data_IF_986960034422
#
_entry.id   IF_986960034422
#
_cell.length_a   1.000
_cell.length_b   1.000
_cell.length_c   1.000
_cell.angle_alpha   90.00
_cell.angle_beta   90.00
_cell.angle_gamma   90.00
#
_symmetry.space_group_name_H-M   'P 1'
#
loop_
_entity.id
_entity.type
_entity.pdbx_description
1 polymer ?
#
# COMPACT_ATOMS: atom_id res chain seq x y z
N UNK A 1 10.29 -37.53 1.93
CA UNK A 1 8.96 -36.91 1.52
C UNK A 1 8.92 -36.17 3.11
N UNK A 2 8.16 -34.94 2.18
CA UNK A 2 8.43 -33.45 3.01
C UNK A 2 6.69 -33.30 3.67
N UNK A 3 6.58 -33.13 4.67
CA UNK A 3 5.21 -32.76 4.83
C UNK A 3 4.71 -31.40 5.93
N UNK A 4 3.83 -30.89 5.22
CA UNK A 4 3.72 -29.78 6.01
C UNK A 4 1.97 -29.31 6.69
N UNK A 5 1.95 -28.70 7.58
CA UNK A 5 0.82 -28.81 8.15
C UNK A 5 0.19 -27.06 8.11
N UNK A 6 -0.66 -26.65 7.48
CA UNK A 6 -1.52 -25.23 7.32
C UNK A 6 -1.69 -24.88 8.76
N UNK A 7 -0.99 -23.87 8.83
CA UNK A 7 -0.89 -23.02 10.17
C UNK A 7 -2.21 -21.84 10.24
N UNK A 8 -2.72 -21.24 10.97
CA UNK A 8 -3.64 -20.05 10.82
C UNK A 8 -3.33 -19.01 10.01
N UNK A 9 -2.19 -18.51 9.56
CA UNK A 9 -1.15 -17.75 9.18
C UNK A 9 -1.41 -17.95 7.31
N UNK A 10 -1.31 -18.86 7.58
CA UNK A 10 -1.47 -20.03 5.75
C UNK A 10 -3.42 -20.38 5.09
N UNK A 11 -3.52 -20.23 6.28
CA UNK A 11 -4.92 -20.38 5.24
C UNK A 11 -5.79 -19.70 4.72
N UNK A 12 -7.17 -20.20 4.06
CA UNK A 12 -7.35 -19.13 2.77
C UNK A 12 -6.79 -19.30 1.63
N UNK A 13 -5.51 -19.66 1.46
CA UNK A 13 -4.67 -19.97 0.12
C UNK A 13 -5.44 -20.93 -0.54
N UNK A 14 -5.17 -20.74 -1.81
CA UNK A 14 -5.55 -22.10 -2.91
C UNK A 14 -4.44 -22.75 -2.67
N UNK A 15 -4.58 -24.28 -2.87
CA UNK A 15 -3.26 -25.40 -2.94
C UNK A 15 -1.94 -24.66 -4.04
N UNK A 16 -2.76 -24.31 -4.80
CA UNK A 16 -2.15 -24.44 -6.73
C UNK A 16 -1.04 -22.87 -5.82
N UNK A 17 -1.76 -22.19 -5.24
CA UNK A 17 -1.05 -20.88 -4.98
C UNK A 17 -0.12 -20.89 -4.11
N UNK A 18 -0.59 -21.78 -3.01
CA UNK A 18 0.75 -21.75 -1.68
C UNK A 18 1.70 -23.15 -2.89
N UNK A 19 1.84 -23.68 -2.76
CA UNK A 19 2.56 -24.84 -3.38
C UNK A 19 3.32 -24.37 -4.93
N UNK A 20 3.12 -22.80 -5.48
CA UNK A 20 3.74 -22.18 -6.18
C UNK A 20 5.17 -21.32 -5.08
N UNK A 21 4.46 -21.05 -4.08
CA UNK A 21 5.42 -19.95 -3.38
C UNK A 21 6.08 -21.16 -2.39
N UNK A 22 5.61 -22.28 -2.24
CA UNK A 22 6.57 -23.14 -1.89
C UNK A 22 8.15 -23.65 -2.35
N UNK A 23 7.26 -24.06 -3.84
CA UNK A 23 8.59 -24.67 -4.53
C UNK A 23 8.18 -23.98 -5.80
N UNK A 24 8.81 -22.48 -5.33
CA UNK A 24 9.37 -21.15 -5.89
C UNK A 24 9.97 -21.64 -7.93
N UNK A 25 10.88 -22.29 -8.06
CA UNK A 25 11.86 -22.27 -9.03
C UNK A 25 10.82 -23.85 -10.14
N UNK A 26 9.42 -24.25 -8.95
CA UNK A 26 8.60 -25.25 -10.09
C UNK A 26 7.69 -24.68 -11.02
N UNK A 27 7.61 -25.09 -12.42
CA UNK A 27 6.75 -24.51 -13.10
C UNK A 27 5.12 -24.66 -12.85
N UNK A 28 4.02 -24.19 -13.23
CA UNK A 28 2.58 -24.01 -12.66
C UNK A 28 2.11 -25.73 -13.01
N UNK A 29 2.86 -25.76 -14.60
CA UNK A 29 2.44 -27.77 -15.23
C UNK A 29 3.06 -28.56 -14.58
N UNK A 30 3.99 -28.54 -14.14
CA UNK A 30 4.97 -29.74 -12.74
C UNK A 30 4.06 -29.72 -11.86
N UNK A 31 3.38 -28.55 -10.72
CA UNK A 31 2.77 -28.54 -9.98
C UNK A 31 1.49 -29.58 -9.93
N UNK A 32 0.67 -28.86 -11.02
CA UNK A 32 -0.39 -29.67 -11.16
C UNK A 32 -0.42 -31.30 -12.06
N UNK A 33 0.73 -31.48 -12.81
CA UNK A 33 1.61 -33.18 -12.97
C UNK A 33 1.34 -33.71 -11.52
N UNK A 34 2.37 -33.05 -10.68
CA UNK A 34 2.13 -33.86 -9.44
C UNK A 34 1.13 -34.09 -8.62
N UNK A 35 0.01 -33.18 -8.50
CA UNK A 35 -1.06 -33.35 -7.83
C UNK A 35 -1.77 -34.17 -8.49
N UNK A 36 -2.02 -34.74 -10.01
CA UNK A 36 -2.21 -35.47 -10.68
C UNK A 36 -2.10 -36.82 -10.52
N UNK A 37 -0.27 -36.99 -9.99
CA UNK A 37 -0.10 -38.11 -10.38
C UNK A 37 0.23 -38.70 -8.20
N UNK A 38 -0.29 -37.89 -7.48
CA UNK A 38 -0.43 -37.69 -5.83
C UNK A 38 0.80 -37.82 -5.54
N UNK A 39 2.30 -37.32 -6.48
CA UNK A 39 2.75 -36.89 -5.73
C UNK A 39 2.87 -35.65 -4.52
N UNK A 40 2.00 -35.25 -4.97
CA UNK A 40 1.63 -34.24 -3.70
C UNK A 40 0.19 -34.59 -3.86
N UNK A 41 0.19 -34.30 -2.24
CA UNK A 41 -1.55 -34.84 -1.63
C UNK A 41 -1.89 -33.94 -0.41
N UNK A 42 -3.41 -33.77 -0.38
CA UNK A 42 -3.39 -32.59 0.36
C UNK A 42 -4.86 -33.45 1.47
N UNK A 43 -4.57 -33.92 2.81
CA UNK A 43 -5.41 -34.54 3.99
C UNK A 43 -5.00 -36.20 3.46
N UNK A 44 -4.15 -36.86 2.93
CA UNK A 44 -4.05 -37.59 2.52
C UNK A 44 -4.92 -38.21 0.84
N UNK A 45 -5.71 -37.32 0.34
CA UNK A 45 -6.11 -37.79 -0.89
C UNK A 45 -6.07 -36.87 -1.79
N UNK A 46 -6.34 -37.14 -3.13
CA UNK A 46 -5.96 -36.65 -4.40
C UNK A 46 -6.66 -34.80 -4.36
N UNK A 47 -5.80 -33.72 -4.66
CA UNK A 47 -6.19 -32.78 -5.04
C UNK A 47 -6.01 -32.29 -6.09
N UNK A 48 -6.47 -31.20 -6.62
CA UNK A 48 -6.90 -30.71 -8.24
C UNK A 48 -6.18 -29.22 -7.88
N UNK A 49 -5.43 -29.03 -7.20
CA UNK A 49 -4.73 -27.38 -6.87
C UNK A 49 -6.11 -26.22 -6.59
N UNK A 50 -7.02 -26.59 -6.81
CA UNK A 50 -8.46 -25.23 -6.66
C UNK A 50 -8.54 -25.17 -4.93
N UNK A 51 -7.92 -26.21 -4.39
CA UNK A 51 -9.06 -26.28 -3.00
C UNK A 51 -8.44 -25.18 -1.93
N UNK A 52 -9.18 -24.85 -0.90
CA UNK A 52 -9.08 -23.14 -0.32
C UNK A 52 -8.62 -24.10 1.12
N UNK A 53 -6.99 -24.14 1.57
CA UNK A 53 -6.48 -24.31 2.89
C UNK A 53 -7.00 -24.12 3.66
N UNK A 54 -7.58 -24.94 4.77
CA UNK A 54 -7.67 -24.27 6.28
C UNK A 54 -6.83 -24.80 7.36
N UNK A 55 -7.07 -23.85 8.53
CA UNK A 55 -6.02 -24.55 9.61
C UNK A 55 -6.16 -26.06 9.94
N UNK A 56 -4.80 -26.71 10.31
CA UNK A 56 -4.60 -28.15 10.56
C UNK A 56 -4.51 -28.92 8.84
N UNK A 57 -4.74 -27.98 7.96
CA UNK A 57 -5.07 -28.86 6.46
C UNK A 57 -3.75 -29.94 6.06
N UNK A 58 -3.08 -30.99 6.06
CA UNK A 58 -1.33 -31.34 5.82
C UNK A 58 -1.43 -31.82 4.58
N UNK A 59 -0.23 -31.43 3.60
CA UNK A 59 -0.03 -31.67 2.84
C UNK A 59 1.36 -32.01 2.53
N UNK A 60 1.62 -33.55 2.02
CA UNK A 60 2.10 -34.05 1.91
C UNK A 60 3.03 -34.17 0.35
N UNK A 61 4.17 -34.27 0.31
CA UNK A 61 5.09 -33.94 -0.43
C UNK A 61 5.63 -35.11 -1.45
N UNK A 62 5.98 -36.09 -1.97
CA UNK A 62 6.35 -37.05 -2.32
C UNK A 62 7.52 -36.84 -3.10
N UNK A 63 8.76 -36.26 -3.04
CA UNK A 63 9.94 -35.58 -3.67
C UNK A 63 11.19 -36.26 -2.94
N UNK A 64 12.16 -36.86 -3.84
CA UNK A 64 13.58 -36.76 -3.17
C UNK A 64 14.23 -35.28 -2.50
N UNK A 65 15.09 -35.44 -1.54
CA UNK A 65 15.83 -34.34 -1.05
C UNK A 65 16.13 -33.70 -2.06
N UNK A 66 17.07 -34.12 -3.08
CA UNK A 66 17.41 -33.04 -4.37
C UNK A 66 16.15 -32.44 -5.10
N UNK A 67 15.31 -33.33 -5.32
CA UNK A 67 14.15 -32.59 -6.32
C UNK A 67 13.50 -31.35 -5.15
N UNK A 68 13.30 -31.62 -4.31
CA UNK A 68 12.64 -30.29 -3.26
C UNK A 68 13.37 -29.48 -3.32
N UNK A 69 15.10 -29.69 -3.12
CA UNK A 69 16.14 -28.66 -2.74
C UNK A 69 15.90 -27.70 -3.91
N UNK A 70 15.77 -28.35 -5.03
CA UNK A 70 16.19 -27.71 -6.69
C UNK A 70 14.59 -26.70 -6.68
N UNK A 71 13.10 -27.08 -6.16
CA UNK A 71 12.28 -26.11 -6.57
C UNK A 71 12.14 -25.81 -5.22
N UNK A 72 12.26 -25.97 -4.03
CA UNK A 72 12.32 -24.61 -3.29
C UNK A 72 13.16 -23.34 -3.46
N UNK A 73 13.98 -23.06 -3.86
CA UNK A 73 15.41 -21.82 -4.48
C UNK A 73 16.10 -21.45 -3.29
N UNK A 74 17.11 -21.49 -3.43
CA UNK A 74 17.58 -20.72 -2.31
C UNK A 74 17.46 -18.74 -1.99
N UNK A 75 17.41 -18.84 -1.12
CA UNK A 75 16.99 -17.57 -0.59
C UNK A 75 18.39 -16.31 -1.31
N UNK A 76 17.81 -15.46 -2.02
CA UNK A 76 19.02 -14.66 -2.28
C UNK A 76 18.73 -14.18 -1.17
N UNK A 77 20.27 -14.03 -0.70
CA UNK A 77 20.65 -13.29 0.26
C UNK A 77 20.15 -11.63 -0.21
N UNK A 78 19.59 -11.02 0.64
CA UNK A 78 19.00 -10.17 0.31
C UNK A 78 20.29 -8.76 0.31
N UNK A 79 20.82 -7.79 -1.02
CA UNK A 79 21.58 -7.18 -1.05
C UNK A 79 20.99 -6.14 0.26
N UNK A 80 22.31 -5.97 0.90
CA UNK A 80 22.27 -4.56 2.18
C UNK A 80 21.58 -3.18 1.32
N UNK A 81 20.88 -2.95 1.04
CA UNK A 81 20.95 -1.64 1.04
C UNK A 81 20.44 -1.03 1.76
N UNK A 82 21.64 0.56 1.94
CA UNK A 82 21.39 1.38 3.03
C UNK A 82 20.50 2.59 2.45
N UNK A 83 19.01 2.46 3.12
CA UNK A 83 17.95 3.33 3.45
C UNK A 83 17.29 3.27 4.91
N UNK A 84 16.98 4.26 5.22
CA UNK A 84 16.30 5.21 6.27
C UNK A 84 15.04 3.98 6.67
N UNK A 85 15.32 3.83 7.88
CA UNK A 85 14.09 2.58 8.20
C UNK A 85 13.04 3.29 8.37
N UNK A 86 11.57 3.28 8.08
CA UNK A 86 10.66 3.84 8.01
C UNK A 86 10.48 3.50 9.23
N UNK A 87 9.39 4.92 10.18
CA UNK A 87 9.37 4.88 11.77
C UNK A 87 8.26 3.86 12.02
N UNK A 88 7.96 2.53 12.42
CA UNK A 88 6.65 1.77 13.05
C UNK A 88 5.50 2.95 13.66
N UNK A 89 4.27 3.05 13.17
CA UNK A 89 3.14 3.73 13.91
C UNK A 89 2.58 2.49 14.58
N UNK A 90 2.18 1.36 13.96
CA UNK A 90 1.26 0.43 14.48
C UNK A 90 1.55 -0.87 14.54
N UNK A 91 2.21 -2.05 14.87
CA UNK A 91 2.56 -3.43 14.57
C UNK A 91 1.64 -4.73 15.44
N UNK A 92 0.54 -5.08 14.84
CA UNK A 92 0.11 -6.50 15.71
C UNK A 92 0.83 -7.87 14.71
N UNK A 93 0.22 -8.87 14.85
CA UNK A 93 0.20 -10.08 14.62
C UNK A 93 0.45 -10.86 13.01
N UNK A 94 -0.97 -9.30 12.03
CA UNK A 94 -1.18 -9.69 11.29
C UNK A 94 -0.81 -8.42 9.93
N UNK A 95 -0.54 -7.32 10.78
CA UNK A 95 -0.36 -5.77 9.95
C UNK A 95 0.63 -5.15 10.69
N UNK A 96 1.20 -4.41 9.95
CA UNK A 96 2.42 -3.35 10.23
C UNK A 96 1.67 -1.38 9.58
N UNK A 97 1.84 -0.72 10.20
CA UNK A 97 1.75 0.60 9.75
C UNK A 97 3.05 1.38 9.96
N UNK A 98 3.68 1.94 9.21
CA UNK A 98 4.53 2.74 8.79
C UNK A 98 4.75 3.67 8.22
N UNK A 99 5.58 4.65 9.08
CA UNK A 99 5.66 6.17 8.32
C UNK A 99 6.80 6.06 7.68
N UNK A 100 6.62 6.17 6.36
CA UNK A 100 7.43 6.11 4.80
C UNK A 100 8.26 7.45 4.92
N UNK A 101 9.63 7.57 5.05
CA UNK A 101 9.83 8.97 4.57
C UNK A 101 9.54 8.92 3.07
N UNK A 102 10.11 10.74 3.04
CA UNK A 102 10.16 11.38 1.34
C UNK A 102 11.41 11.01 0.94
N UNK A 103 11.13 10.27 -0.20
CA UNK A 103 12.32 10.08 -1.40
C UNK A 103 12.65 8.50 -1.23
N UNK A 104 11.79 7.74 -0.33
CA UNK A 104 11.85 5.99 -0.21
C UNK A 104 10.95 5.75 -0.85
N UNK A 105 11.33 5.10 -1.98
CA UNK A 105 9.87 3.93 -2.66
C UNK A 105 9.56 2.94 -1.69
N UNK A 106 7.93 2.44 -2.36
CA UNK A 106 6.74 2.17 -1.22
C UNK A 106 7.14 0.60 -2.01
N UNK A 107 7.31 0.69 -3.48
CA UNK A 107 8.06 -0.79 -4.14
C UNK A 107 8.91 -1.04 -4.99
N UNK A 108 10.09 -1.86 -4.85
CA UNK A 108 11.35 -1.55 -5.99
C UNK A 108 10.50 -1.06 -7.24
N UNK A 109 10.93 -0.57 -7.96
CA UNK A 109 10.96 -0.07 -9.14
C UNK A 109 12.01 -0.64 -10.28
N UNK A 110 12.35 -0.12 -11.63
CA UNK A 110 13.00 -0.55 -12.30
C UNK A 110 14.74 -0.03 -12.08
N UNK A 111 14.69 1.14 -11.01
CA UNK A 111 15.82 2.09 -10.52
C UNK A 111 16.76 0.78 -9.96
N UNK A 112 16.39 -0.58 -9.56
CA UNK A 112 16.50 -1.34 -7.97
C UNK A 112 17.23 -0.62 -6.72
N UNK A 113 16.23 0.68 -6.70
CA UNK A 113 16.54 1.13 -4.84
C UNK A 113 16.05 0.81 -4.24
N UNK A 114 16.62 0.43 -2.93
CA UNK A 114 15.61 0.03 -1.75
C UNK A 114 14.24 0.69 -1.76
N UNK A 115 13.03 0.02 -1.11
CA UNK A 115 11.87 0.49 -1.04
C UNK A 115 11.14 -0.30 0.74
N UNK A 116 10.32 0.32 1.15
CA UNK A 116 9.30 -0.51 2.08
C UNK A 116 9.77 -1.81 2.13
N UNK A 117 9.21 -2.25 0.97
CA UNK A 117 8.82 -3.14 1.08
C UNK A 117 10.61 -4.35 1.10
N UNK A 118 11.60 -4.16 0.62
CA UNK A 118 12.97 -4.32 1.21
C UNK A 118 13.20 -3.96 2.46
N UNK A 119 12.59 -3.67 3.11
CA UNK A 119 13.37 -3.23 4.43
C UNK A 119 11.86 -3.55 5.51
N UNK A 120 10.89 -4.20 4.96
CA UNK A 120 9.67 -5.05 5.68
C UNK A 120 10.01 -6.60 5.73
N UNK A 121 10.41 -6.74 4.39
CA UNK A 121 11.19 -8.56 4.46
C UNK A 121 12.39 -8.42 5.45
N UNK A 122 13.45 -7.60 5.33
CA UNK A 122 14.29 -7.73 6.55
C UNK A 122 13.59 -7.81 7.74
N UNK A 123 13.12 -6.46 8.27
CA UNK A 123 12.23 -6.43 9.23
C UNK A 123 12.02 -7.87 10.02
N UNK A 124 11.02 -8.51 9.01
CA UNK A 124 10.19 -9.66 9.44
C UNK A 124 10.91 -11.11 9.62
N UNK A 125 12.38 -11.32 8.93
CA UNK A 125 12.85 -12.24 8.44
C UNK A 125 13.28 -13.21 9.60
N UNK A 126 13.30 -12.62 10.90
CA UNK A 126 13.64 -13.17 12.27
C UNK A 126 12.42 -13.07 12.88
N UNK A 127 11.38 -13.16 12.45
CA UNK A 127 10.07 -13.07 12.89
C UNK A 127 9.70 -14.69 12.68
N UNK A 128 8.86 -15.14 14.24
CA UNK A 128 9.04 -16.64 14.02
C UNK A 128 7.52 -16.79 13.25
N UNK A 129 6.52 -15.71 13.41
CA UNK A 129 5.37 -15.88 12.85
C UNK A 129 5.35 -15.49 11.17
N UNK A 130 6.21 -15.19 10.42
CA UNK A 130 6.40 -15.15 9.09
C UNK A 130 6.21 -17.05 8.59
N UNK A 131 5.54 -16.93 7.52
CA UNK A 131 5.26 -18.17 6.95
C UNK A 131 6.44 -18.34 5.87
N UNK A 132 6.49 -19.79 5.82
CA UNK A 132 7.89 -19.90 4.59
C UNK A 132 6.71 -19.70 3.18
N UNK A 133 5.45 -19.57 3.31
CA UNK A 133 4.73 -19.66 2.00
C UNK A 133 4.83 -17.98 1.30
N UNK A 134 4.14 -17.00 2.68
CA UNK A 134 3.93 -15.67 2.17
C UNK A 134 5.33 -14.64 2.51
N UNK A 135 5.03 -13.73 1.98
CA UNK A 135 6.33 -12.65 1.69
C UNK A 135 5.70 -11.55 2.08
N UNK A 136 5.99 -10.94 3.19
CA UNK A 136 5.45 -9.71 3.75
C UNK A 136 5.63 -8.38 2.56
N UNK A 137 4.38 -7.95 2.40
CA UNK A 137 3.93 -6.49 1.35
C UNK A 137 3.54 -5.40 1.75
N UNK A 138 4.16 -4.56 1.26
CA UNK A 138 3.00 -3.13 1.04
C UNK A 138 1.63 -3.38 0.66
N UNK A 139 0.49 -3.17 1.17
CA UNK A 139 -0.88 -3.02 0.54
C UNK A 139 -1.19 -1.87 -0.07
N UNK A 140 -0.57 -0.83 0.19
CA UNK A 140 -0.90 0.57 -0.65
C UNK A 140 0.27 0.63 -0.63
N UNK A 141 0.19 1.84 -2.19
CA UNK A 141 1.65 3.01 -2.06
C UNK A 141 1.61 4.10 -2.33
N UNK A 142 2.24 4.51 -1.71
CA UNK A 142 2.74 6.25 -2.23
C UNK A 142 3.79 7.11 -2.89
N UNK A 143 3.35 7.61 -3.98
CA UNK A 143 4.94 7.90 -4.51
C UNK A 143 5.84 8.20 -4.00
N UNK A 144 7.33 8.29 -4.58
CA UNK A 144 8.59 8.39 -3.99
C UNK A 144 8.52 9.36 -3.29
N UNK A 145 8.23 10.39 -2.86
CA UNK A 145 8.79 11.77 -2.06
C UNK A 145 7.47 12.28 -1.48
N UNK A 146 5.86 11.27 -1.47
CA UNK A 146 5.27 11.51 -0.63
C UNK A 146 5.44 10.75 0.57
N UNK A 147 5.98 11.61 1.97
CA UNK A 147 5.71 11.02 3.09
C UNK A 147 4.16 10.48 3.57
N UNK A 148 4.52 9.55 5.04
CA UNK A 148 3.29 8.96 5.45
C UNK A 148 2.86 8.28 5.56
N UNK A 149 2.01 7.40 6.15
CA UNK A 149 1.21 6.09 6.31
C UNK A 149 0.99 5.16 5.30
N UNK A 150 1.67 4.18 5.41
CA UNK A 150 2.14 2.93 4.61
C UNK A 150 1.49 1.78 5.32
N UNK A 151 0.06 0.71 4.47
CA UNK A 151 -0.37 -0.10 5.24
C UNK A 151 0.96 -1.46 4.75
N UNK A 152 1.41 -2.30 5.73
CA UNK A 152 2.01 -3.29 5.56
C UNK A 152 0.83 -4.76 6.26
N UNK A 153 1.38 -5.73 4.71
CA UNK A 153 0.96 -7.45 5.56
C UNK A 153 2.18 -8.06 5.90
N UNK A 154 1.74 -8.53 7.04
CA UNK A 154 2.86 -9.53 7.84
C UNK A 154 2.82 -11.10 7.82
N UNK A 155 1.35 -10.88 7.15
CA UNK A 155 0.50 -12.70 7.41
C UNK A 155 -0.14 -12.48 5.58
N UNK A 156 -0.56 -13.48 5.24
CA UNK A 156 -1.51 -13.63 4.08
C UNK A 156 -2.61 -13.60 4.34
N UNK A 157 -3.33 -13.47 5.78
CA UNK A 157 -5.16 -13.28 6.03
C UNK A 157 -4.84 -11.67 6.16
N UNK A 158 -3.78 -11.19 6.60
CA UNK A 158 -3.73 -9.49 7.28
C UNK A 158 -3.56 -8.66 5.57
N UNK A 159 -2.14 -9.74 4.94
CA UNK A 159 -2.73 -9.22 3.17
C UNK A 159 -4.08 -8.99 2.69
N UNK A 160 -5.00 -10.24 2.46
CA UNK A 160 -6.08 -10.54 2.30
C UNK A 160 -7.40 -9.37 2.85
N UNK A 161 -7.23 -9.16 3.95
CA UNK A 161 -8.48 -8.49 4.59
C UNK A 161 -7.56 -6.69 4.34
N UNK A 162 -6.20 -6.12 4.12
CA UNK A 162 -5.88 -4.96 3.64
C UNK A 162 -6.36 -4.43 2.33
N UNK A 163 -6.72 -5.60 1.51
CA UNK A 163 -6.77 -5.79 0.31
C UNK A 163 -8.13 -5.28 -0.21
N UNK A 164 -9.09 -6.16 0.97
CA UNK A 164 -10.94 -6.40 0.59
C UNK A 164 -10.62 -4.73 1.39
N UNK A 165 -10.33 -4.12 2.34
CA UNK A 165 -10.66 -2.94 2.86
C UNK A 165 -10.19 -1.69 1.65
N UNK A 166 -9.29 -1.68 1.19
CA UNK A 166 -9.07 -0.91 0.42
C UNK A 166 -9.60 -1.20 -1.18
N UNK A 167 -9.77 -2.02 -1.65
CA UNK A 167 -10.66 -2.31 -2.97
C UNK A 167 -12.15 -2.00 -2.97
N UNK A 168 -12.00 -2.03 -1.48
CA UNK A 168 -13.78 -1.72 -0.95
C UNK A 168 -14.38 0.16 -0.74
N UNK A 169 -13.03 0.41 -0.98
CA UNK A 169 -12.99 2.19 -0.13
C UNK A 169 -13.38 1.83 0.74
N UNK A 170 -13.38 1.20 1.59
CA UNK A 170 -13.99 1.24 3.42
C UNK A 170 -12.91 1.96 4.30
N UNK A 171 -11.57 1.95 3.93
CA UNK A 171 -10.65 3.01 4.35
C UNK A 171 -10.55 4.33 4.51
N UNK A 172 -10.88 5.68 5.36
CA UNK A 172 -10.64 6.33 5.26
C UNK A 172 -8.97 6.83 5.30
N UNK A 173 -8.26 7.53 4.09
CA UNK A 173 -7.43 7.79 3.71
C UNK A 173 -7.30 9.39 3.53
N UNK A 174 -6.90 10.40 4.64
CA UNK A 174 -6.56 11.39 4.79
C UNK A 174 -4.82 11.87 4.47
N UNK A 175 -4.78 13.10 3.56
CA UNK A 175 -3.66 13.75 3.25
C UNK A 175 -3.27 15.09 3.67
N UNK A 176 -2.22 15.80 3.83
CA UNK A 176 -1.94 17.05 4.07
C UNK A 176 -1.11 17.34 2.44
N UNK A 177 -1.39 18.40 1.88
CA UNK A 177 -0.47 19.04 0.96
C UNK A 177 -0.84 20.73 1.04
N UNK A 178 0.80 20.86 1.09
CA UNK A 178 1.41 22.61 0.77
C UNK A 178 0.76 22.77 -0.90
N UNK A 179 -0.23 23.75 -1.47
CA UNK A 179 -0.58 24.11 -2.43
C UNK A 179 0.08 25.70 -2.79
N UNK A 180 0.02 26.12 -4.04
CA UNK A 180 0.09 27.32 -4.28
C UNK A 180 -0.98 27.91 -4.60
N UNK A 181 -0.41 29.29 -4.21
CA UNK A 181 -1.72 30.34 -4.31
C UNK A 181 -2.59 30.30 -2.90
N UNK A 182 -3.39 31.25 -2.80
CA UNK A 182 -4.52 31.38 -1.54
C UNK A 182 -5.65 30.55 -2.22
N UNK A 183 -6.25 29.45 -1.69
CA UNK A 183 -7.29 28.86 -1.32
C UNK A 183 -8.15 28.65 -0.47
N UNK A 184 -9.60 29.04 -0.34
CA UNK A 184 -10.49 28.97 0.78
C UNK A 184 -11.63 27.59 0.26
N UNK A 185 -12.13 27.31 1.63
CA UNK A 185 -13.60 26.46 2.15
C UNK A 185 -13.16 25.40 1.61
N UNK A 186 -13.90 24.27 1.08
CA UNK A 186 -14.22 22.92 0.93
C UNK A 186 -14.50 22.50 -0.49
N UNK A 187 -13.82 21.94 -1.04
CA UNK A 187 -15.10 20.87 -2.01
C UNK A 187 -14.56 19.72 -2.71
N UNK A 188 -15.43 19.27 -3.25
CA UNK A 188 -15.12 17.82 -3.98
C UNK A 188 -14.66 17.87 -5.36
N UNK A 189 -13.81 17.27 -5.58
CA UNK A 189 -13.01 16.84 -7.02
C UNK A 189 -13.66 15.72 -7.63
N UNK A 190 -14.03 15.82 -8.65
CA UNK A 190 -14.56 14.55 -9.83
C UNK A 190 -14.11 14.47 -11.12
N UNK A 191 -13.40 13.83 -11.37
CA UNK A 191 -12.99 14.04 -12.77
C UNK A 191 -12.69 12.04 -13.18
N UNK A 192 -12.56 12.27 -14.62
CA UNK A 192 -12.08 11.54 -15.46
C UNK A 192 -10.16 10.76 -15.49
N UNK A 193 -10.10 9.86 -14.92
CA UNK A 193 -8.77 9.75 -14.80
C UNK A 193 -8.00 8.99 -16.00
N UNK A 194 -6.80 9.30 -16.42
CA UNK A 194 -5.79 9.06 -17.97
C UNK A 194 -4.82 8.84 -17.34
N UNK A 195 -3.73 7.69 -17.97
CA UNK A 195 -2.37 7.85 -17.32
C UNK A 195 -1.81 8.28 -18.90
N UNK A 196 -0.63 8.56 -18.88
CA UNK A 196 0.28 8.66 -20.01
C UNK A 196 1.37 7.51 -19.71
N UNK A 197 1.48 6.70 -19.74
CA UNK A 197 2.46 4.92 -19.11
C UNK A 197 4.29 5.70 -19.88
N UNK A 198 3.97 6.31 -21.08
CA UNK A 198 5.44 7.03 -21.67
C UNK A 198 5.91 8.06 -20.68
N UNK A 199 5.30 9.00 -20.15
CA UNK A 199 5.41 9.79 -19.89
C UNK A 199 5.19 10.03 -18.46
N UNK A 200 4.98 8.78 -17.84
CA UNK A 200 4.16 8.70 -16.10
C UNK A 200 3.51 9.59 -15.76
N UNK A 201 2.54 9.88 -16.91
CA UNK A 201 2.03 11.63 -16.05
C UNK A 201 0.87 11.14 -16.22
N UNK A 202 -0.51 11.97 -15.08
CA UNK A 202 -1.97 11.80 -15.31
C UNK A 202 -2.36 12.78 -15.90
N UNK A 203 -3.17 12.80 -16.57
CA UNK A 203 -4.47 13.80 -16.72
C UNK A 203 -5.73 13.71 -15.97
N UNK A 204 -6.77 14.33 -15.27
CA UNK A 204 -7.96 14.27 -14.95
C UNK A 204 -9.01 15.32 -15.98
N UNK A 205 -9.70 15.05 -16.48
CA UNK A 205 -10.92 15.86 -16.88
C UNK A 205 -11.92 15.83 -16.00
N UNK A 206 -12.12 16.74 -15.54
CA UNK A 206 -13.83 17.35 -14.86
C UNK A 206 -14.53 17.22 -15.37
N UNK A 207 -15.63 16.70 -14.45
CA UNK A 207 -16.86 15.98 -14.44
C UNK A 207 -17.92 16.69 -13.46
N UNK A 208 -18.84 17.71 -14.51
CA UNK A 208 -19.80 18.22 -14.23
C UNK A 208 -20.78 18.27 -13.23
N UNK A 209 -21.64 17.16 -13.30
CA UNK A 209 -22.19 15.90 -12.70
C UNK A 209 -22.61 14.82 -12.35
N UNK A 210 -22.76 14.37 -11.65
CA UNK A 210 -22.66 12.55 -11.61
C UNK A 210 -21.11 11.42 -11.57
N UNK A 211 -21.78 10.22 -11.51
CA UNK A 211 -20.80 9.53 -11.58
C UNK A 211 -21.31 9.30 -12.99
N UNK A 212 -19.83 9.49 -14.21
CA UNK A 212 -20.18 9.15 -15.66
C UNK A 212 -20.68 7.73 -15.31
N UNK A 213 -21.19 6.94 -16.49
CA UNK A 213 -20.98 5.65 -17.06
C UNK A 213 -19.64 5.62 -17.56
N UNK A 214 -18.68 4.41 -16.77
CA UNK A 214 -17.83 4.25 -17.39
C UNK A 214 -17.47 3.18 -17.89
N UNK A 215 -18.61 2.36 -18.28
CA UNK A 215 -18.79 0.99 -19.68
C UNK A 215 -17.89 1.36 -20.52
N UNK A 216 -18.30 2.58 -21.39
CA UNK A 216 -17.95 3.61 -22.23
C UNK A 216 -16.91 4.26 -22.66
N UNK A 217 -16.17 4.55 -21.49
CA UNK A 217 -14.48 5.53 -21.34
C UNK A 217 -13.61 4.62 -20.87
N UNK A 218 -12.29 5.07 -21.55
CA UNK A 218 -11.06 4.72 -21.36
C UNK A 218 -10.88 5.23 -20.03
N UNK A 219 -11.09 6.42 -19.73
CA UNK A 219 -11.16 7.53 -17.93
C UNK A 219 -11.42 6.33 -16.81
N UNK A 220 -10.87 6.47 -16.45
CA UNK A 220 -11.64 5.78 -14.45
C UNK A 220 -11.90 7.29 -13.71
N UNK A 221 -13.23 6.52 -13.63
CA UNK A 221 -13.54 7.64 -12.25
C UNK A 221 -12.84 7.58 -10.82
N UNK A 222 -12.65 9.24 -10.72
CA UNK A 222 -11.52 9.37 -9.31
C UNK A 222 -12.57 11.04 -8.49
N UNK A 223 -12.29 10.46 -6.80
CA UNK A 223 -13.01 11.66 -6.28
C UNK A 223 -11.73 12.01 -5.00
N UNK A 224 -11.93 13.15 -5.13
CA UNK A 224 -11.00 13.86 -4.26
C UNK A 224 -11.63 14.81 -3.04
N UNK A 225 -11.79 14.89 -1.66
CA UNK A 225 -12.33 15.46 -0.99
C UNK A 225 -11.62 16.54 -0.53
N UNK A 226 -11.20 18.46 -0.73
CA UNK A 226 -10.18 19.01 0.09
C UNK A 226 -10.79 19.60 0.79
N UNK A 227 -10.13 20.09 2.20
CA UNK A 227 -11.02 21.53 3.06
C UNK A 227 -9.49 22.00 3.24
N UNK A 228 -9.52 23.56 3.01
CA UNK A 228 -8.40 24.36 3.55
C UNK A 228 -8.55 24.59 5.29
N UNK A 229 -6.79 24.19 5.73
CA UNK A 229 -6.63 24.21 6.63
C UNK A 229 -6.34 25.75 7.18
N UNK A 230 -5.49 26.18 6.47
CA UNK A 230 -5.01 27.63 6.78
C UNK A 230 -4.39 28.10 5.04
N UNK A 231 -4.36 29.01 4.72
CA UNK A 231 -4.10 30.13 3.73
C UNK A 231 -3.46 31.56 4.18
N UNK A 232 -2.22 31.61 3.25
CA UNK A 232 -1.71 32.59 2.92
C UNK A 232 -1.46 33.19 1.60
N UNK A 233 -0.69 34.59 1.73
CA UNK A 233 -1.24 35.15 -0.09
C UNK A 233 -0.80 33.93 -1.21
N UNK A 234 0.83 33.53 -0.66
CA UNK A 234 1.45 32.41 -1.57
C UNK A 234 1.27 31.01 -1.69
N UNK A 235 0.45 30.34 -0.64
CA UNK A 235 0.18 28.67 -0.39
C UNK A 235 -0.65 29.46 0.53
N UNK A 236 -1.07 27.85 0.51
CA UNK A 236 -2.42 27.07 1.41
C UNK A 236 -2.43 25.36 1.84
N UNK A 237 -2.31 25.36 2.81
CA UNK A 237 -2.37 24.38 3.59
C UNK A 237 -3.79 23.23 3.74
N UNK A 238 -3.82 22.54 2.63
CA UNK A 238 -4.64 21.64 2.65
C UNK A 238 -4.67 20.39 3.31
N UNK A 239 -6.07 19.78 3.79
CA UNK A 239 -6.32 18.16 3.99
C UNK A 239 -7.29 18.34 2.98
N UNK A 240 -6.79 16.63 2.33
CA UNK A 240 -7.50 16.18 1.41
C UNK A 240 -7.89 14.77 1.87
N UNK A 241 -8.99 14.15 1.71
CA UNK A 241 -9.37 12.94 1.79
C UNK A 241 -9.76 12.16 -0.20
N UNK A 242 -9.24 11.04 0.08
CA UNK A 242 -9.03 10.32 -1.42
C UNK A 242 -10.26 9.61 -0.86
N UNK A 243 -11.19 9.23 -1.87
CA UNK A 243 -12.63 8.09 -2.11
C UNK A 243 -12.00 7.47 -3.02
N UNK A 244 -11.51 8.01 -3.92
CA UNK A 244 -10.36 6.46 -5.00
C UNK A 244 -9.19 6.77 -4.70
N UNK A 245 -7.95 5.56 -5.04
CA UNK A 245 -6.58 5.81 -4.73
C UNK A 245 -5.79 5.19 -6.31
N UNK A 246 -5.84 6.34 -7.08
CA UNK A 246 -5.19 6.37 -8.10
C UNK A 246 -3.89 7.18 -8.09
N UNK A 247 -3.15 6.49 -8.82
CA UNK A 247 -1.42 7.00 -9.05
C UNK A 247 -1.46 8.26 -9.07
N UNK A 248 -0.61 9.56 -8.69
CA UNK A 248 -0.98 10.59 -9.02
C UNK A 248 -2.24 11.84 -8.45
N UNK A 249 -3.02 11.15 -8.58
CA UNK A 249 -4.54 11.89 -8.44
C UNK A 249 -4.46 12.93 -7.34
N UNK A 250 -4.21 13.23 -6.32
CA UNK A 250 -3.71 14.41 -5.57
C UNK A 250 -3.16 15.67 -6.81
N UNK A 251 -2.06 14.79 -6.98
CA UNK A 251 -1.38 16.39 -7.40
C UNK A 251 -2.12 16.55 -8.75
N UNK A 252 -2.46 15.64 -9.76
CA UNK A 252 -3.47 15.97 -10.87
C UNK A 252 -4.41 16.76 -10.46
N UNK A 253 -5.32 16.60 -9.50
CA UNK A 253 -6.72 17.19 -9.06
C UNK A 253 -6.49 18.53 -8.59
N UNK A 254 -5.18 18.93 -8.32
CA UNK A 254 -4.92 19.81 -7.38
C UNK A 254 -4.60 20.81 -8.45
N UNK A 255 -3.54 20.52 -9.71
CA UNK A 255 -3.38 21.17 -10.39
C UNK A 255 -4.32 21.59 -11.51
N UNK A 256 -5.37 20.15 -11.57
CA UNK A 256 -6.72 21.10 -12.59
C UNK A 256 -7.33 22.31 -12.27
N UNK A 257 -7.03 22.68 -10.68
CA UNK A 257 -7.99 23.71 -10.27
C UNK A 257 -7.12 24.79 -10.36
N UNK A 258 -5.66 25.18 -11.06
CA UNK A 258 -4.73 26.03 -10.56
C UNK A 258 -3.97 26.27 -9.27
N UNK A 259 -3.94 25.15 -8.64
CA UNK A 259 -3.54 24.96 -7.18
C UNK A 259 -2.44 23.86 -6.85
N UNK A 260 -1.53 23.88 -8.36
CA UNK A 260 -0.53 22.70 -7.89
C UNK A 260 0.14 22.31 -6.61
N UNK A 261 0.42 21.30 -6.10
CA UNK A 261 1.13 21.01 -4.75
C UNK A 261 2.48 21.99 -5.38
N UNK A 262 2.82 22.28 -3.35
CA UNK A 262 4.07 23.00 -4.25
C UNK A 262 5.18 22.36 -3.88
N UNK A 263 6.70 22.78 -4.91
CA UNK A 263 7.76 21.33 -5.32
C UNK A 263 7.25 20.43 -6.18
N UNK A 264 5.90 20.83 -6.39
CA UNK A 264 5.99 19.73 -7.82
C UNK A 264 6.12 20.19 -8.89
N UNK A 265 6.91 19.98 -10.17
CA UNK A 265 7.32 20.84 -11.37
C UNK A 265 6.90 19.38 -12.11
N UNK A 266 6.63 18.67 -11.84
CA UNK A 266 5.71 17.84 -13.00
C UNK A 266 4.34 18.18 -13.14
N UNK A 267 3.87 18.45 -12.31
CA UNK A 267 2.78 19.09 -12.34
C UNK A 267 2.86 20.76 -12.69
N UNK A 268 3.36 21.05 -12.58
CA UNK A 268 2.90 22.95 -12.75
C UNK A 268 3.35 23.87 -11.59
N UNK A 269 3.75 22.88 -10.22
CA UNK A 269 4.12 23.21 -9.01
C UNK A 269 5.92 24.11 -8.99
N UNK A 270 6.00 25.04 -8.69
CA UNK A 270 7.38 25.91 -8.79
C UNK A 270 8.21 25.46 -7.11
N UNK A 271 9.15 25.46 -7.20
CA UNK A 271 10.47 24.85 -5.95
C UNK A 271 9.96 25.38 -4.56
N UNK A 272 9.90 24.87 -4.07
CA UNK A 272 9.28 25.71 -2.71
C UNK A 272 10.95 25.48 -1.66
N UNK A 273 11.22 26.54 -1.84
CA UNK A 273 12.63 26.67 -0.77
C UNK A 273 13.38 25.92 -1.52
N UNK A 274 14.07 25.02 -0.83
CA UNK A 274 14.83 23.58 -0.97
C UNK A 274 14.14 22.04 -2.04
N UNK A 275 12.98 22.21 -1.79
CA UNK A 275 12.29 20.98 -2.50
C UNK A 275 11.90 21.16 -3.41
N UNK A 276 11.99 20.34 -4.15
CA UNK A 276 11.82 19.91 -5.81
C UNK A 276 10.95 18.91 -5.89
N UNK A 277 10.39 18.57 -4.88
CA UNK A 277 9.07 17.67 -5.31
C UNK A 277 7.90 18.05 -4.47
N UNK A 278 6.76 17.35 -4.26
CA UNK A 278 5.34 17.52 -4.22
C UNK A 278 5.48 17.61 -2.20
N UNK A 279 5.04 18.25 -2.32
CA UNK A 279 5.12 18.57 -0.34
C UNK A 279 3.58 18.14 0.06
N UNK A 280 3.63 16.69 0.47
CA UNK A 280 2.57 15.61 0.24
C UNK A 280 2.79 14.86 1.21
N UNK A 281 1.99 14.60 2.51
CA UNK A 281 1.75 13.61 3.28
C UNK A 281 0.56 12.51 3.63
N UNK A 282 0.68 11.62 3.76
CA UNK A 282 -0.66 10.52 3.84
C UNK A 282 -0.75 10.61 5.31
N UNK A 283 -1.06 11.47 6.04
CA UNK A 283 -0.71 11.80 7.54
C UNK A 283 -2.24 10.42 8.56
N UNK A 284 -3.09 10.21 7.80
CA UNK A 284 -4.09 9.72 8.58
C UNK A 284 -4.90 8.88 8.13
N UNK A 285 -4.71 7.55 8.31
CA UNK A 285 -5.61 6.62 8.16
C UNK A 285 -7.20 5.85 9.36
N UNK A 286 -7.95 5.86 8.53
CA UNK A 286 -9.34 5.50 9.31
C UNK A 286 -9.59 4.04 9.18
N UNK A 287 -9.66 3.50 9.97
CA UNK A 287 -10.52 1.92 9.47
C UNK A 287 -12.41 2.24 9.95
N UNK A 288 -12.90 1.23 9.27
CA UNK A 288 -14.62 1.66 9.97
C UNK A 288 -14.53 0.53 10.62
N UNK A 289 -16.01 0.16 10.94
CA UNK A 289 -16.37 -0.85 11.73
C UNK A 289 -16.25 -2.19 11.09
N UNK A 290 -15.08 -2.69 12.05
CA UNK A 290 -14.71 -4.26 11.84
C UNK A 290 -14.98 -5.52 12.08
N UNK A 291 -15.74 -6.64 12.22
CA UNK A 291 -15.74 -7.81 13.06
C UNK A 291 -15.12 -8.89 12.33
N UNK A 292 -14.93 -10.17 13.44
CA UNK A 292 -14.21 -11.26 13.25
C UNK A 292 -12.98 -10.86 13.56
N UNK A 293 -11.98 -11.88 13.03
CA UNK A 293 -10.86 -11.84 13.02
C UNK A 293 -9.77 -10.63 13.23
N UNK A 294 -10.11 -9.24 12.64
CA UNK A 294 -9.54 -8.43 12.53
C UNK A 294 -10.24 -7.26 13.43
N UNK A 295 -11.61 -7.86 14.51
CA UNK A 295 -11.95 -6.79 15.24
C UNK A 295 -11.10 -5.90 16.17
N UNK A 296 -9.80 -5.99 16.50
CA UNK A 296 -9.21 -5.32 17.08
C UNK A 296 -8.73 -3.91 16.18
N UNK A 297 -9.20 -3.44 14.78
CA UNK A 297 -8.89 -2.44 14.27
C UNK A 297 -9.96 -1.45 14.20
N UNK A 298 -11.30 -2.75 14.24
CA UNK A 298 -12.29 -1.53 14.17
C UNK A 298 -12.31 -0.38 14.86
N UNK A 299 -12.60 0.98 13.80
CA UNK A 299 -13.05 2.18 14.31
C UNK A 299 -11.77 3.07 14.64
N UNK A 300 -10.77 2.54 14.52
CA UNK A 300 -8.92 2.57 14.71
C UNK A 300 -8.99 4.05 13.51
N UNK A 301 -8.37 5.08 14.88
CA UNK A 301 -7.13 6.22 13.59
C UNK A 301 -6.34 6.38 14.19
N UNK A 302 -5.65 6.06 13.12
CA UNK A 302 -3.75 6.08 13.06
C UNK A 302 -3.52 7.35 12.63
N UNK A 303 -2.54 8.17 13.40
CA UNK A 303 -2.90 9.86 12.98
C UNK A 303 -0.86 9.97 13.35
N UNK A 304 -0.45 10.61 12.13
CA UNK A 304 1.11 10.87 12.49
C UNK A 304 0.87 12.44 12.33
N UNK A 305 2.62 12.83 13.13
CA UNK A 305 2.58 14.17 13.19
C UNK A 305 2.60 15.29 12.26
N UNK A 306 2.63 16.51 12.30
CA UNK A 306 2.27 17.10 10.81
C UNK A 306 4.31 17.88 10.53
N UNK A 307 4.36 17.48 9.30
CA UNK A 307 5.36 17.76 8.76
C UNK A 307 6.04 19.10 8.99
N UNK A 308 7.28 19.47 8.98
CA UNK A 308 7.82 20.36 9.14
C UNK A 308 7.48 21.99 8.23
N UNK A 309 7.22 21.48 6.81
CA UNK A 309 6.80 22.66 5.73
C UNK A 309 5.30 23.10 6.08
N UNK A 310 4.45 21.83 6.98
CA UNK A 310 3.04 22.24 7.24
C UNK A 310 3.08 23.19 8.99
N UNK A 311 3.92 23.00 9.67
CA UNK A 311 3.95 23.26 10.92
C UNK A 311 4.82 24.77 10.32
N UNK A 312 5.64 25.02 9.69
CA UNK A 312 6.29 26.69 9.28
C UNK A 312 5.16 27.58 8.28
N UNK A 313 3.68 26.77 7.96
CA UNK A 313 2.79 27.24 7.26
C UNK A 313 2.55 28.10 8.45
N UNK A 314 1.57 27.17 9.07
CA UNK A 314 0.24 27.62 10.01
C UNK A 314 1.55 28.89 11.52
N UNK A 315 2.50 28.65 11.51
CA UNK A 315 3.09 29.83 12.40
C UNK A 315 3.13 31.14 11.47
N UNK A 316 2.86 31.20 10.09
CA UNK A 316 3.01 31.95 9.55
C UNK A 316 1.66 32.59 9.45
N UNK A 317 0.80 31.72 9.35
CA UNK A 317 -0.87 32.31 9.86
C UNK A 317 -1.12 32.56 10.71
N UNK A 318 -0.21 32.48 12.22
CA UNK A 318 -0.63 32.73 13.25
C UNK A 318 -1.86 31.84 14.07
N UNK A 319 -1.59 30.40 13.63
CA UNK A 319 -2.33 29.50 13.79
C UNK A 319 -1.39 28.31 14.69
N UNK A 320 -1.98 28.01 16.11
CA UNK A 320 -1.09 27.27 16.68
C UNK A 320 -0.98 25.75 15.98
N UNK A 321 -0.87 25.11 15.99
CA UNK A 321 -0.87 23.39 16.11
C UNK A 321 -1.38 22.97 17.45
N UNK A 322 -2.60 23.02 17.39
CA UNK A 322 -3.26 21.72 18.78
C UNK A 322 -2.10 20.41 18.53
N UNK A 323 -1.66 20.17 19.64
CA UNK A 323 -0.91 18.99 20.09
C UNK A 323 -1.62 18.49 20.02
N UNK A 324 -2.11 17.47 18.77
CA UNK A 324 -3.01 15.78 18.80
C UNK A 324 -2.51 14.98 20.18
N UNK A 325 -3.05 15.15 20.95
CA UNK A 325 -2.75 14.09 22.11
C UNK A 325 -2.80 12.54 21.32
N UNK A 326 -1.54 12.05 22.44
CA UNK A 326 -1.19 10.78 21.84
C UNK A 326 -2.83 9.93 22.78
N UNK A 327 -3.75 9.19 21.69
CA UNK A 327 -4.18 7.83 22.36
C UNK A 327 -3.81 6.93 21.91
#
# INVERSE_FOLDING_TARGET
MQELVIEKKDAGQRLDKYLRKYLQNAPSSFIYRMLRKKNIVLNAGRAEGKELLCEGDTIRIFFSEETLAHFRGTEVAAKTASYTAPDIVYEDEDILLVNKPSGLLSQQDKSGEASVNDWLRDYCRNDTGTSDTFRPSVCNRLDRNTSGLVLCAKTYAGSRFLSEQIAGHELGKYYRALVEGRLEGEAVLRGLWYKDEAANRVRIEKIKDGVPDTEDTEGRYVETHYRVIASAESYSLVELRLVTGRSHQIRAHMASIGHPLAGDIKYGGHPCGKERSQLLQAFRIVFPEISGDFSRLSGKCFEIPLPPWAEKLLAVCGLETEKTGRV
#
